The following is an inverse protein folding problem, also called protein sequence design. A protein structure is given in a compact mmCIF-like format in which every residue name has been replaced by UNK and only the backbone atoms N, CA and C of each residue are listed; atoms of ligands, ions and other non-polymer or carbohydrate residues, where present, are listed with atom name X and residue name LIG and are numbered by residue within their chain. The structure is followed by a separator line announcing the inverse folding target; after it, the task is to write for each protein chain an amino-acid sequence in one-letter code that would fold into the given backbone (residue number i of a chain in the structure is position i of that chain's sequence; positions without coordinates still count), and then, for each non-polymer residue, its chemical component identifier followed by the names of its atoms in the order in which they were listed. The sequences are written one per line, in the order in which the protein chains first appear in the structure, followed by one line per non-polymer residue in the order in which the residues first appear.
data_IF_464583890560
#
_entry.id   IF_464583890560
#
_cell.length_a   1.000
_cell.length_b   1.000
_cell.length_c   1.000
_cell.angle_alpha   90.00
_cell.angle_beta   90.00
_cell.angle_gamma   90.00
#
_symmetry.space_group_name_H-M   'P 1'
#
loop_
_entity.id
_entity.type
_entity.pdbx_description
1 polymer ?
#
# COMPACT_ATOMS: atom_id res chain seq x y z
N UNK A 1 19.83 20.64 -14.08
CA UNK A 1 19.00 19.25 -13.50
C UNK A 1 17.91 19.06 -13.26
N UNK A 2 16.98 19.60 -11.69
CA UNK A 2 15.64 19.09 -12.19
C UNK A 2 14.22 20.05 -12.92
N UNK A 3 14.86 20.60 -13.68
CA UNK A 3 14.06 21.95 -14.55
C UNK A 3 14.15 21.39 -16.07
N UNK A 4 16.13 21.00 -16.10
CA UNK A 4 16.36 20.44 -17.11
C UNK A 4 15.79 19.25 -18.06
N UNK A 5 15.56 18.25 -16.92
CA UNK A 5 14.80 17.00 -16.73
C UNK A 5 12.80 17.02 -17.24
N UNK A 6 12.81 18.43 -16.78
CA UNK A 6 11.10 18.75 -16.95
C UNK A 6 11.01 19.11 -18.54
N UNK A 7 11.59 20.21 -18.91
CA UNK A 7 11.80 20.64 -20.08
C UNK A 7 12.05 19.65 -21.13
N UNK A 8 12.84 18.83 -21.04
CA UNK A 8 13.56 17.77 -21.81
C UNK A 8 12.14 16.57 -21.76
N UNK A 9 11.50 16.52 -20.62
CA UNK A 9 10.37 15.10 -20.52
C UNK A 9 8.85 15.76 -21.56
N UNK A 10 8.59 17.52 -21.44
CA UNK A 10 7.44 17.81 -21.96
C UNK A 10 7.85 18.37 -23.49
N UNK A 11 9.43 18.28 -24.14
CA UNK A 11 9.38 18.34 -25.26
C UNK A 11 9.69 16.89 -26.11
N UNK A 12 9.53 16.29 -25.89
CA UNK A 12 9.52 14.29 -26.40
C UNK A 12 7.55 13.71 -26.14
N UNK A 13 7.08 13.57 -27.01
CA UNK A 13 5.59 13.12 -26.79
C UNK A 13 5.45 12.04 -26.53
N UNK A 14 6.67 11.43 -26.52
CA UNK A 14 6.76 9.53 -26.18
C UNK A 14 6.90 9.41 -24.66
N UNK A 15 8.19 10.33 -24.23
CA UNK A 15 7.87 10.70 -22.26
C UNK A 15 6.39 10.52 -22.25
N UNK A 16 5.54 11.88 -22.35
CA UNK A 16 4.45 12.28 -22.20
C UNK A 16 3.65 11.00 -22.11
N UNK A 17 3.52 10.31 -22.84
CA UNK A 17 2.53 9.20 -23.15
C UNK A 17 2.77 8.37 -22.14
N UNK A 18 4.03 8.06 -22.20
CA UNK A 18 4.68 6.62 -21.35
C UNK A 18 4.10 7.23 -19.45
N UNK A 19 4.01 8.75 -19.49
CA UNK A 19 3.62 9.12 -18.03
C UNK A 19 2.19 9.20 -17.75
N UNK A 20 1.47 9.24 -18.99
CA UNK A 20 0.12 9.36 -18.85
C UNK A 20 -0.34 8.03 -18.76
N UNK A 21 -0.14 6.77 -19.32
CA UNK A 21 0.02 5.53 -19.37
C UNK A 21 0.45 5.19 -17.75
N UNK A 22 1.35 5.58 -17.39
CA UNK A 22 1.90 5.13 -15.49
C UNK A 22 0.50 5.49 -14.92
N UNK A 23 0.74 6.89 -15.21
CA UNK A 23 -0.47 7.32 -14.23
C UNK A 23 -1.67 6.54 -14.02
N UNK A 24 -2.51 6.78 -15.61
CA UNK A 24 -3.42 5.82 -15.53
C UNK A 24 -3.98 4.38 -15.07
N UNK A 25 -2.53 3.66 -15.20
CA UNK A 25 -2.01 2.31 -14.62
C UNK A 25 -2.08 2.24 -12.99
N UNK A 26 -1.47 3.36 -12.54
CA UNK A 26 -1.29 3.45 -10.65
C UNK A 26 -2.66 3.96 -10.16
N UNK A 27 -3.24 4.93 -10.76
CA UNK A 27 -4.87 4.92 -10.46
C UNK A 27 -5.87 3.58 -10.92
N UNK A 28 -5.79 3.20 -11.78
CA UNK A 28 -6.88 2.25 -11.86
C UNK A 28 -5.99 0.63 -10.82
N UNK A 29 -4.63 0.64 -10.22
CA UNK A 29 -4.28 -0.35 -9.17
C UNK A 29 -4.84 0.65 -7.88
N UNK A 30 -4.52 1.88 -7.54
CA UNK A 30 -4.97 2.12 -6.38
C UNK A 30 -6.34 2.39 -6.12
N UNK A 31 -7.35 2.70 -7.17
CA UNK A 31 -8.40 2.31 -6.94
C UNK A 31 -8.96 0.98 -6.63
N UNK A 32 -8.08 -0.02 -7.20
CA UNK A 32 -8.75 -1.05 -6.80
C UNK A 32 -8.21 -1.95 -5.80
N UNK A 33 -7.36 -1.54 -4.91
CA UNK A 33 -6.39 -2.13 -4.20
C UNK A 33 -7.42 -1.40 -2.67
N UNK A 34 -8.36 -0.20 -2.68
CA UNK A 34 -9.23 -0.38 -1.56
C UNK A 34 -10.24 -2.01 -1.60
N UNK A 35 -10.70 -2.35 -2.49
CA UNK A 35 -11.10 -3.64 -2.44
C UNK A 35 -10.58 -4.55 -2.04
N UNK A 36 -9.86 -4.35 -2.06
CA UNK A 36 -8.25 -5.70 -1.98
C UNK A 36 -7.94 -5.95 -0.56
N UNK A 37 -7.51 -4.69 -0.26
CA UNK A 37 -7.15 -4.29 1.15
C UNK A 37 -8.20 -4.75 2.20
N UNK A 38 -9.86 -4.26 1.86
CA UNK A 38 -10.93 -4.96 2.66
C UNK A 38 -10.76 -6.27 2.89
N UNK A 39 -10.85 -7.13 1.52
CA UNK A 39 -10.76 -8.59 1.94
C UNK A 39 -9.62 -8.58 2.65
N UNK A 40 -8.52 -8.73 2.40
CA UNK A 40 -6.90 -9.04 3.22
C UNK A 40 -7.21 -8.49 4.51
N UNK A 41 -7.61 -7.42 4.91
CA UNK A 41 -8.09 -7.37 6.80
C UNK A 41 -8.83 -8.04 7.19
N UNK A 42 -10.07 -8.56 6.97
CA UNK A 42 -10.93 -9.63 6.64
C UNK A 42 -10.28 -10.82 7.22
N UNK A 43 -9.44 -11.25 6.05
CA UNK A 43 -8.85 -12.48 6.08
C UNK A 43 -7.69 -12.53 7.44
N UNK A 44 -7.04 -11.15 7.33
CA UNK A 44 -5.95 -11.08 8.58
C UNK A 44 -6.89 -11.33 10.21
N UNK A 45 -7.76 -10.84 10.37
CA UNK A 45 -8.85 -10.61 11.49
C UNK A 45 -9.32 -12.25 11.43
N UNK A 46 -9.75 -13.09 10.53
CA UNK A 46 -10.82 -13.89 10.72
C UNK A 46 -9.38 -14.88 11.38
N UNK A 47 -8.07 -15.13 11.16
CA UNK A 47 -6.71 -15.63 11.62
C UNK A 47 -6.48 -15.68 13.05
N UNK A 48 -6.46 -13.94 13.24
CA UNK A 48 -6.38 -13.57 14.33
C UNK A 48 -7.50 -13.96 15.24
N UNK A 49 -8.71 -14.07 14.98
CA UNK A 49 -9.47 -15.12 16.18
C UNK A 49 -9.62 -16.22 15.98
N UNK A 50 -9.37 -17.01 15.34
CA UNK A 50 -8.38 -18.38 15.36
C UNK A 50 -7.24 -18.92 16.29
N UNK A 51 -6.67 -17.84 16.09
CA UNK A 51 -5.18 -18.18 16.95
C UNK A 51 -5.76 -17.87 18.20
N UNK A 52 -6.74 -16.75 18.13
CA UNK A 52 -6.93 -16.05 19.89
C UNK A 52 -7.72 -17.31 20.69
N UNK A 53 -8.97 -18.07 20.03
CA UNK A 53 -9.49 -19.23 20.28
C UNK A 53 -8.94 -20.25 20.48
N UNK A 54 -8.12 -20.59 19.58
CA UNK A 54 -7.32 -22.49 19.80
C UNK A 54 -6.09 -21.73 21.12
N UNK A 55 -5.41 -20.68 21.24
CA UNK A 55 -5.27 -20.31 22.42
C UNK A 55 -6.15 -20.86 23.99
N UNK A 56 -7.32 -19.71 23.57
CA UNK A 56 -8.25 -19.65 24.92
C UNK A 56 -8.70 -21.42 24.92
N UNK A 57 -9.16 -22.08 24.55
CA UNK A 57 -9.10 -23.48 24.51
C UNK A 57 -7.91 -24.48 24.62
N UNK A 58 -7.08 -24.01 24.43
CA UNK A 58 -5.78 -25.08 25.22
C UNK A 58 -5.01 -24.41 26.84
N UNK A 59 -6.28 -23.49 27.13
CA UNK A 59 -6.04 -22.79 28.55
C UNK A 59 -4.92 -21.76 28.34
N UNK A 60 -4.18 -21.60 27.20
CA UNK A 60 -2.90 -20.38 27.41
C UNK A 60 -3.63 -18.88 27.21
N UNK A 61 -2.23 -18.11 27.69
CA UNK A 61 -2.39 -16.75 27.28
C UNK A 61 -2.88 -16.02 26.51
N UNK A 62 -4.07 -14.98 26.99
CA UNK A 62 -4.49 -14.44 25.16
C UNK A 62 -3.48 -13.67 24.93
N UNK A 63 -3.38 -12.66 25.60
CA UNK A 63 -2.48 -11.94 26.67
C UNK A 63 -1.15 -11.37 26.04
N UNK A 64 -0.41 -12.76 26.01
CA UNK A 64 0.58 -13.07 25.13
C UNK A 64 0.65 -13.01 24.20
N UNK A 65 -0.41 -14.01 23.19
CA UNK A 65 -0.56 -13.88 21.84
C UNK A 65 -1.15 -12.54 21.18
N UNK A 66 -1.89 -11.90 22.10
CA UNK A 66 -2.21 -10.49 21.39
C UNK A 66 -0.34 -9.22 21.41
N UNK A 67 0.10 -9.80 22.30
CA UNK A 67 1.16 -9.09 22.72
C UNK A 67 2.14 -9.22 21.82
N UNK A 68 2.63 -10.54 21.37
CA UNK A 68 3.50 -10.79 19.89
C UNK A 68 3.02 -10.51 18.83
N UNK A 69 1.62 -10.71 18.30
CA UNK A 69 0.80 -9.69 17.53
C UNK A 69 1.11 -8.07 17.03
N UNK A 70 1.18 -7.85 18.48
CA UNK A 70 1.47 -6.22 18.18
C UNK A 70 2.75 -6.28 17.62
N UNK A 71 3.66 -7.19 18.28
CA UNK A 71 5.38 -6.59 17.81
C UNK A 71 5.23 -6.95 16.09
N UNK A 72 5.10 -7.98 15.86
CA UNK A 72 4.78 -8.15 14.76
C UNK A 72 4.07 -7.25 13.50
N UNK A 73 2.88 -6.59 14.05
CA UNK A 73 2.49 -5.59 13.27
C UNK A 73 3.44 -4.30 13.23
N UNK A 74 4.04 -3.94 14.37
CA UNK A 74 5.12 -2.60 14.33
C UNK A 74 5.94 -2.92 13.53
N UNK A 75 6.81 -4.14 13.47
CA UNK A 75 7.72 -4.48 12.40
C UNK A 75 7.27 -4.28 11.20
N UNK A 76 6.07 -4.96 10.76
CA UNK A 76 5.14 -5.06 9.26
C UNK A 76 5.26 -3.36 9.20
N UNK A 77 4.44 -2.64 9.73
CA UNK A 77 4.72 -1.00 9.55
C UNK A 77 6.14 -0.45 9.44
N UNK A 78 6.93 -0.74 10.09
CA UNK A 78 8.11 0.14 9.85
C UNK A 78 8.74 -0.55 8.17
N UNK A 79 8.88 -1.86 8.23
CA UNK A 79 9.14 -2.26 6.73
C UNK A 79 8.16 -1.43 6.08
N UNK A 80 7.37 -1.01 5.74
CA UNK A 80 6.28 -0.83 4.87
C UNK A 80 6.40 0.22 4.67
N UNK A 81 6.87 1.46 5.72
CA UNK A 81 7.06 2.74 5.68
C UNK A 81 8.60 2.57 5.10
N UNK A 82 9.59 2.13 5.17
CA UNK A 82 10.94 2.03 4.31
C UNK A 82 10.87 1.58 3.39
N UNK A 83 10.14 0.65 3.03
CA UNK A 83 9.15 0.37 1.43
C UNK A 83 9.00 1.65 0.61
N UNK A 84 7.73 2.07 1.20
CA UNK A 84 7.66 3.36 0.36
C UNK A 84 8.51 4.22 0.75
N UNK A 85 9.75 4.68 1.58
CA UNK A 85 10.56 5.66 1.33
C UNK A 85 11.34 5.25 0.37
N UNK A 86 11.71 4.18 0.25
CA UNK A 86 12.64 3.57 -1.13
C UNK A 86 12.23 3.74 -2.28
N UNK A 87 10.73 3.15 -2.57
CA UNK A 87 9.55 3.75 -3.31
C UNK A 87 9.50 5.18 -4.09
N UNK A 88 9.44 5.92 -2.44
CA UNK A 88 9.41 7.26 -2.67
C UNK A 88 10.11 8.43 -3.14
N UNK A 89 11.51 7.36 -3.22
CA UNK A 89 12.90 7.75 -3.80
C UNK A 89 13.35 7.58 -5.16
N UNK A 90 13.30 6.12 -5.64
CA UNK A 90 12.85 5.36 -7.17
C UNK A 90 11.91 5.76 -7.76
N UNK A 91 10.60 5.68 -7.50
CA UNK A 91 9.66 5.34 -8.59
C UNK A 91 8.30 7.20 -7.82
N UNK A 92 8.93 8.22 -7.41
CA UNK A 92 7.97 9.09 -7.76
C UNK A 92 8.03 10.12 -9.20
N UNK A 93 7.83 9.04 -9.85
CA UNK A 93 7.16 9.55 -11.38
C UNK A 93 5.52 9.36 -11.30
N UNK A 94 4.95 9.41 -12.59
CA UNK A 94 3.40 9.41 -12.51
C UNK A 94 3.16 8.14 -12.05
N UNK A 95 3.50 7.16 -12.05
CA UNK A 95 2.85 6.04 -11.57
C UNK A 95 2.38 5.85 -9.87
N UNK A 96 3.22 6.57 -9.02
CA UNK A 96 2.85 6.52 -7.83
C UNK A 96 2.00 7.68 -7.20
N UNK A 97 1.92 9.28 -8.24
CA UNK A 97 0.70 9.55 -8.02
C UNK A 97 -0.21 8.92 -8.33
N UNK A 98 -0.41 8.46 -9.64
CA UNK A 98 -1.35 7.55 -9.95
C UNK A 98 -2.18 6.68 -8.87
N UNK A 99 -1.38 6.05 -8.61
CA UNK A 99 -2.14 4.81 -7.40
C UNK A 99 -2.37 5.76 -6.24
N UNK A 100 -1.56 6.90 -5.76
CA UNK A 100 -2.58 7.85 -4.46
C UNK A 100 -3.64 8.16 -5.30
N UNK A 101 -3.59 9.29 -6.04
CA UNK A 101 -5.05 9.80 -6.47
C UNK A 101 -5.98 8.49 -6.51
N UNK A 102 -5.64 7.66 -6.91
CA UNK A 102 -6.84 6.23 -7.35
C UNK A 102 -7.57 5.77 -5.88
N UNK A 103 -6.50 5.59 -5.00
CA UNK A 103 -6.49 4.96 -3.85
C UNK A 103 -7.47 5.95 -2.92
N UNK A 104 -7.17 7.09 -2.87
CA UNK A 104 -7.68 8.83 -2.40
C UNK A 104 -9.40 8.27 -3.42
N UNK A 105 -9.28 8.41 -4.30
CA UNK A 105 -11.04 8.06 -5.16
C UNK A 105 -11.58 6.79 -4.41
N UNK A 106 -10.84 6.26 -4.70
CA UNK A 106 -11.23 4.64 -4.21
C UNK A 106 -11.98 4.53 -2.41
N UNK A 107 -11.06 5.23 -1.86
CA UNK A 107 -11.58 5.83 -0.42
C UNK A 107 -12.83 6.17 -0.39
N UNK A 108 -13.10 7.70 -0.60
CA UNK A 108 -13.94 8.31 -1.16
C UNK A 108 -15.02 8.02 -1.41
N UNK A 109 -15.17 7.51 -2.40
CA UNK A 109 -16.09 6.68 -3.13
C UNK A 109 -16.90 5.61 -2.67
N UNK A 110 -16.46 5.29 -1.82
CA UNK A 110 -17.06 3.95 -1.08
C UNK A 110 -17.49 4.43 0.56
#
# INVERSE_FOLDING_TARGET
MVLELLSSVLTNPRVVIVALIQFALGFALGYLMVRVAKYLLALIAIFVLGTVLNVWSLGGSVEQVLKELGLYAVKVKDVVLRFLHVLGLLVVGPLTLGFLVGLLVGVLRR
#
